data_IF_858238395891
#
_entry.id   IF_858238395891
#
_cell.length_a   1.000
_cell.length_b   1.000
_cell.length_c   1.000
_cell.angle_alpha   90.00
_cell.angle_beta   90.00
_cell.angle_gamma   90.00
#
_symmetry.space_group_name_H-M   'P 1'
#
loop_
_entity.id
_entity.type
_entity.pdbx_description
1 polymer ?
#
# COMPACT_ATOMS: atom_id res chain seq x y z
N UNK A 1 -11.05 -4.27 -6.66
CA UNK A 1 -11.04 -3.92 -5.94
C UNK A 1 -11.92 -3.53 -4.46
N UNK A 2 -13.06 -3.85 -4.92
CA UNK A 2 -13.70 -3.74 -3.82
C UNK A 2 -13.78 -4.71 -2.88
N UNK A 3 -13.04 -5.64 -2.68
CA UNK A 3 -12.71 -6.42 -1.71
C UNK A 3 -11.96 -5.96 -0.63
N UNK A 4 -10.85 -4.90 -1.13
CA UNK A 4 -9.87 -4.05 -0.57
C UNK A 4 -10.51 -3.37 0.25
N UNK A 5 -11.67 -2.28 -0.39
CA UNK A 5 -12.44 -1.42 0.62
C UNK A 5 -12.65 -1.70 1.85
N UNK A 6 -13.71 -3.05 1.99
CA UNK A 6 -13.98 -3.73 2.78
C UNK A 6 -12.96 -4.08 4.17
N UNK A 7 -11.79 -3.69 3.94
CA UNK A 7 -10.88 -4.21 4.74
C UNK A 7 -10.04 -2.30 5.45
N UNK A 8 -10.83 -1.60 4.47
CA UNK A 8 -10.61 0.11 5.43
C UNK A 8 -11.55 0.73 6.21
N UNK A 9 -11.07 1.36 6.75
CA UNK A 9 -11.86 2.23 7.49
C UNK A 9 -12.24 3.66 6.71
N UNK A 10 -13.47 4.56 6.62
CA UNK A 10 -13.57 5.64 6.36
C UNK A 10 -12.63 6.84 6.05
N UNK A 11 -11.99 6.53 8.03
CA UNK A 11 -10.86 7.58 7.95
C UNK A 11 -9.53 7.19 7.98
N UNK A 12 -9.40 6.21 7.15
CA UNK A 12 -8.14 5.55 6.46
C UNK A 12 -7.12 6.63 5.87
N UNK A 13 -6.10 6.62 6.41
CA UNK A 13 -4.60 7.65 5.83
C UNK A 13 -4.08 6.70 6.09
N UNK A 14 -3.59 6.81 4.74
CA UNK A 14 -2.42 5.97 3.96
C UNK A 14 -1.15 6.44 3.53
N UNK A 15 -0.29 6.29 4.27
CA UNK A 15 1.61 7.05 3.30
C UNK A 15 2.58 6.34 2.68
N UNK A 16 2.65 6.82 1.46
CA UNK A 16 3.46 6.59 0.82
C UNK A 16 4.67 7.02 0.88
N UNK A 17 6.16 6.41 1.72
CA UNK A 17 7.17 7.17 1.52
C UNK A 17 8.32 6.80 1.01
N UNK A 18 8.20 7.35 -0.52
CA UNK A 18 8.74 7.70 -1.50
C UNK A 18 9.58 8.65 -1.91
N UNK A 19 10.84 8.81 -2.66
CA UNK A 19 11.35 10.29 -3.16
C UNK A 19 10.81 10.63 -3.63
N UNK A 20 10.72 12.29 -3.80
CA UNK A 20 10.04 13.25 -4.69
C UNK A 20 9.71 13.11 -6.18
N UNK A 21 10.61 12.01 -6.60
CA UNK A 21 10.80 11.45 -8.07
C UNK A 21 9.48 10.85 -8.42
N UNK A 22 8.75 10.13 -7.53
CA UNK A 22 8.00 8.61 -7.62
C UNK A 22 6.84 9.71 -7.80
N UNK A 23 5.85 9.52 -8.71
CA UNK A 23 4.79 10.62 -9.17
C UNK A 23 3.41 9.52 -8.08
N UNK A 24 3.74 8.70 -7.52
CA UNK A 24 2.68 8.21 -6.84
C UNK A 24 2.51 8.38 -4.78
N UNK A 25 4.35 9.21 -4.44
CA UNK A 25 4.59 9.56 -3.34
C UNK A 25 3.48 10.53 -2.27
N UNK A 26 3.37 9.86 -1.19
CA UNK A 26 2.31 11.20 -0.43
C UNK A 26 1.50 10.57 0.58
N UNK A 27 0.61 11.40 1.04
CA UNK A 27 -1.08 10.70 1.30
C UNK A 27 -1.98 10.75 1.20
N UNK A 28 -2.64 9.68 0.81
CA UNK A 28 -4.20 9.03 0.44
C UNK A 28 -5.06 8.90 1.38
N UNK A 29 -5.99 9.44 1.74
CA UNK A 29 -7.11 9.59 2.33
C UNK A 29 -8.41 8.86 1.83
N UNK A 30 -9.22 8.27 3.23
CA UNK A 30 -10.13 6.94 2.49
C UNK A 30 -10.03 6.70 1.81
N UNK A 31 -11.51 5.38 1.50
CA UNK A 31 -10.96 4.23 0.48
C UNK A 31 -10.80 4.46 -0.84
N UNK A 32 -11.31 5.85 -1.26
CA UNK A 32 -11.19 6.27 -2.24
C UNK A 32 -9.90 6.43 -3.12
N UNK A 33 -8.78 7.33 -1.36
CA UNK A 33 -7.48 7.41 -1.46
C UNK A 33 -6.64 6.60 -2.01
N UNK A 34 -7.05 5.35 -0.87
CA UNK A 34 -6.40 3.89 -1.15
C UNK A 34 -6.51 3.43 -2.78
N UNK A 35 -7.42 2.94 -2.95
CA UNK A 35 -7.77 2.79 -4.30
C UNK A 35 -6.86 3.38 -5.19
N UNK A 36 -6.95 4.53 -4.97
CA UNK A 36 -6.23 5.40 -6.10
C UNK A 36 -4.80 5.30 -6.03
N UNK A 37 -3.86 5.27 -5.28
CA UNK A 37 -2.62 4.60 -4.97
C UNK A 37 -2.65 3.15 -5.56
N UNK A 38 -3.45 2.30 -4.92
CA UNK A 38 -2.65 0.87 -5.45
C UNK A 38 -2.89 0.78 -6.85
N UNK A 39 -4.36 2.11 -8.11
CA UNK A 39 -4.10 1.65 -9.01
C UNK A 39 -3.11 2.74 -9.68
N UNK A 40 -2.69 3.11 -8.91
CA UNK A 40 -1.29 3.98 -9.56
C UNK A 40 0.01 3.34 -9.56
N UNK A 41 0.08 2.25 -9.25
CA UNK A 41 1.24 1.22 -8.33
C UNK A 41 0.76 0.16 -9.36
N UNK A 42 -0.60 -0.45 -9.73
CA UNK A 42 -0.41 -1.76 -10.88
C UNK A 42 -0.32 -0.77 -12.30
N UNK A 43 -0.82 0.74 -12.11
CA UNK A 43 -0.20 1.20 -13.33
C UNK A 43 1.18 1.42 -14.19
N UNK A 44 1.60 1.83 -12.98
CA UNK A 44 3.59 2.51 -13.09
C UNK A 44 4.00 1.75 -12.86
N UNK A 45 3.83 0.44 -12.21
CA UNK A 45 5.06 -0.59 -11.60
C UNK A 45 4.35 -1.89 -11.97
N UNK A 46 5.83 -2.99 -12.93
CA UNK A 46 5.71 -4.05 -13.17
C UNK A 46 6.45 -4.87 -11.61
N UNK A 47 5.66 -5.19 -10.64
CA UNK A 47 5.98 -5.63 -9.70
C UNK A 47 5.03 -7.21 -9.74
N UNK A 48 6.47 -7.89 -9.76
CA UNK A 48 5.97 -9.51 -10.00
C UNK A 48 6.28 -10.20 -8.88
N UNK A 49 6.60 -9.63 -7.77
CA UNK A 49 5.82 -10.54 -6.25
C UNK A 49 6.11 -9.99 -4.84
N UNK A 50 5.63 -9.71 -4.26
CA UNK A 50 5.65 -9.68 -2.73
C UNK A 50 6.08 -10.52 -2.07
N UNK A 51 7.17 -10.96 -1.38
CA UNK A 51 7.20 -12.18 -0.30
C UNK A 51 7.48 -11.77 0.68
N UNK A 52 5.86 -11.91 1.44
CA UNK A 52 6.21 -11.60 3.18
C UNK A 52 7.04 -12.82 3.95
N UNK A 53 8.16 -12.27 4.52
CA UNK A 53 9.19 -12.69 4.84
C UNK A 53 8.55 -12.77 7.16
N UNK A 54 8.09 -11.76 7.51
CA UNK A 54 7.54 -11.65 8.85
C UNK A 54 6.55 -10.85 8.81
N UNK A 55 5.75 -11.08 9.81
CA UNK A 55 4.11 -10.66 9.97
C UNK A 55 4.40 -10.73 12.03
N UNK A 56 4.46 -9.33 12.54
CA UNK A 56 4.41 -8.88 13.93
C UNK A 56 3.27 -8.04 14.60
N UNK A 57 2.38 -8.74 14.94
CA UNK A 57 1.18 -8.35 15.63
C UNK A 57 1.40 -7.97 17.17
N UNK A 58 0.71 -6.53 17.46
CA UNK A 58 0.69 -6.47 18.78
C UNK A 58 -0.81 -5.80 19.16
N UNK A 59 -1.78 -5.92 19.42
CA UNK A 59 -3.07 -4.81 19.90
C UNK A 59 -3.32 -5.26 18.48
N UNK A 60 -3.57 -3.35 17.82
CA UNK A 60 -4.24 -3.04 16.94
C UNK A 60 -3.23 -2.99 15.61
N UNK A 61 -2.24 -2.89 16.00
CA UNK A 61 -0.94 -2.68 15.03
C UNK A 61 -0.35 -4.12 14.36
N UNK A 62 -0.26 -4.09 12.86
CA UNK A 62 0.37 -5.17 12.04
C UNK A 62 1.51 -4.50 11.71
N UNK A 63 2.54 -5.57 11.65
CA UNK A 63 3.55 -4.81 10.52
C UNK A 63 4.37 -6.06 10.17
N UNK A 64 3.93 -5.65 9.03
CA UNK A 64 4.88 -6.91 7.60
C UNK A 64 6.03 -6.32 7.03
N UNK A 65 6.82 -7.41 6.91
CA UNK A 65 8.14 -6.78 6.50
C UNK A 65 8.35 -8.35 5.27
N UNK A 66 9.32 -7.82 4.43
CA UNK A 66 9.17 -8.71 3.06
C UNK A 66 10.26 -8.23 2.23
N UNK A 67 10.14 -8.48 1.60
CA UNK A 67 10.62 -7.99 -0.42
C UNK A 67 9.65 -7.83 -1.22
N UNK A 68 10.30 -7.10 -2.16
CA UNK A 68 9.59 -6.95 -3.61
C UNK A 68 10.96 -6.82 -4.87
N UNK A 69 10.51 -8.43 -5.85
CA UNK A 69 11.26 -8.35 -6.43
C UNK A 69 11.07 -7.23 -7.62
N UNK A 70 11.95 -6.54 -8.46
CA UNK A 70 12.09 -5.91 -9.52
C UNK A 70 12.73 -6.37 -10.73
N UNK A 71 12.08 -6.23 -12.05
CA UNK A 71 13.22 -6.90 -13.23
C UNK A 71 13.90 -5.58 -13.68
#
# INVERSE_FOLDING_TARGET
MEALKLTLSDSTVWHYNGSESIPYSGTYKGKDGVVRFIGNIISNVDILHFKVEQIIANGKTVVVLGAENKI
#
